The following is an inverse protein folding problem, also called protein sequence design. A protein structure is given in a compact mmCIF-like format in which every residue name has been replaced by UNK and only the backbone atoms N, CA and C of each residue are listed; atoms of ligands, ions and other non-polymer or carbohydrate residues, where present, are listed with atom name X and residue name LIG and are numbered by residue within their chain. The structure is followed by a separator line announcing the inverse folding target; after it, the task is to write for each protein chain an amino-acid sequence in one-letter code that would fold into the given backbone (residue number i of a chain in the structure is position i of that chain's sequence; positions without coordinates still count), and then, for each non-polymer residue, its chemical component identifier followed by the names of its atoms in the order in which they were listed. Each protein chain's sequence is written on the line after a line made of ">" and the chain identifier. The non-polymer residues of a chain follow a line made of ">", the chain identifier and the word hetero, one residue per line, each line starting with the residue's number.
data_IF_090433667319
#
_entry.id   IF_090433667319
#
_cell.length_a   1.000
_cell.length_b   1.000
_cell.length_c   1.000
_cell.angle_alpha   90.00
_cell.angle_beta   90.00
_cell.angle_gamma   90.00
#
_symmetry.space_group_name_H-M   'P 1'
#
loop_
_entity.id
_entity.type
_entity.pdbx_description
1 polymer ?
#
# COMPACT_ATOMS: atom_id res chain seq x y z
N UNK A 1 2.18 -7.86 0.30
CA UNK A 1 3.04 -9.55 -0.57
C UNK A 1 1.87 -9.85 -1.43
N UNK A 2 1.99 -10.04 -2.70
CA UNK A 2 1.68 -10.03 -3.34
C UNK A 2 2.08 -11.07 -4.46
N UNK A 3 1.11 -12.42 -4.37
CA UNK A 3 1.02 -13.55 -4.66
C UNK A 3 0.61 -13.45 -6.50
N UNK A 4 -0.23 -12.56 -6.61
CA UNK A 4 -0.66 -12.20 -8.14
C UNK A 4 0.85 -11.94 -9.05
N UNK A 5 1.64 -12.41 -10.02
CA UNK A 5 2.57 -11.77 -10.90
C UNK A 5 2.11 -10.60 -10.91
N UNK A 6 0.71 -10.57 -12.18
CA UNK A 6 0.37 -9.24 -12.96
C UNK A 6 0.12 -8.11 -11.65
N UNK A 7 -0.72 -7.96 -10.51
CA UNK A 7 -0.63 -7.36 -9.38
C UNK A 7 1.10 -6.54 -9.27
N UNK A 8 1.56 -7.35 -9.12
CA UNK A 8 3.62 -6.77 -8.67
C UNK A 8 3.49 -6.25 -9.56
N UNK A 9 3.45 -6.12 -10.82
CA UNK A 9 3.92 -5.68 -12.20
C UNK A 9 3.35 -4.15 -12.04
N UNK A 10 2.61 -3.93 -11.66
CA UNK A 10 1.29 -2.85 -12.17
C UNK A 10 1.04 -2.06 -10.86
N UNK A 11 1.70 -2.73 -9.26
CA UNK A 11 2.03 -2.37 -8.29
C UNK A 11 3.51 -1.41 -8.70
N UNK A 12 4.83 -2.13 -9.24
CA UNK A 12 6.15 -2.18 -9.47
C UNK A 12 5.84 -0.45 -10.33
N UNK A 13 4.78 -0.17 -11.34
CA UNK A 13 4.53 0.93 -12.20
C UNK A 13 3.76 1.98 -11.21
N UNK A 14 2.93 1.16 -10.28
CA UNK A 14 2.21 2.67 -9.81
C UNK A 14 3.42 3.15 -8.88
N UNK A 15 4.28 2.45 -7.87
CA UNK A 15 5.07 2.67 -7.06
C UNK A 15 5.94 4.08 -7.53
N UNK A 16 6.37 3.64 -8.91
CA UNK A 16 7.64 4.10 -9.98
C UNK A 16 7.02 5.49 -10.16
N UNK A 17 5.61 5.84 -10.64
CA UNK A 17 5.00 6.94 -10.99
C UNK A 17 4.76 7.67 -9.75
N UNK A 18 4.30 6.88 -8.28
CA UNK A 18 4.11 7.51 -7.13
C UNK A 18 5.86 8.35 -6.57
N UNK A 19 6.83 7.51 -7.46
CA UNK A 19 8.11 8.20 -6.75
C UNK A 19 8.77 7.11 -4.90
N UNK A 20 7.99 6.31 -4.69
CA UNK A 20 8.06 5.64 -3.63
C UNK A 20 8.86 4.71 -3.92
N UNK A 21 9.50 4.16 -2.67
CA UNK A 21 10.48 2.68 -2.73
C UNK A 21 9.60 1.52 -2.12
N UNK A 22 9.10 0.12 -3.32
CA UNK A 22 8.77 -0.62 -2.70
C UNK A 22 9.85 -1.54 -1.57
N UNK A 23 8.98 -2.51 -0.68
CA UNK A 23 9.89 -3.23 -0.25
C UNK A 23 8.92 -4.39 -0.12
N UNK A 24 9.51 -5.69 -1.32
CA UNK A 24 8.60 -6.81 -0.88
C UNK A 24 8.59 -7.93 -0.06
N UNK A 25 7.80 -7.99 1.36
CA UNK A 25 7.71 -9.09 1.73
C UNK A 25 7.74 -10.21 0.92
N UNK A 26 9.42 -10.80 1.18
CA UNK A 26 8.62 -12.35 -0.06
C UNK A 26 8.12 -13.45 1.13
N UNK A 27 7.76 -14.32 -0.26
CA UNK A 27 6.57 -15.20 0.22
C UNK A 27 7.12 -16.24 1.43
N UNK A 28 8.94 -16.39 1.57
CA UNK A 28 9.31 -17.11 2.18
C UNK A 28 9.62 -16.73 4.18
N UNK A 29 9.06 -15.39 4.37
CA UNK A 29 9.35 -14.72 5.92
C UNK A 29 7.74 -14.11 5.87
N UNK A 30 7.27 -14.32 6.93
CA UNK A 30 6.29 -13.58 7.42
C UNK A 30 7.07 -11.89 7.53
N UNK A 31 5.51 -11.35 7.43
CA UNK A 31 6.01 -9.03 7.68
C UNK A 31 6.15 -9.86 9.32
N UNK A 32 7.29 -9.38 9.76
CA UNK A 32 7.32 -9.06 10.81
C UNK A 32 6.60 -7.71 11.73
N UNK A 33 6.51 -7.91 12.72
CA UNK A 33 5.50 -6.81 13.42
C UNK A 33 6.47 -5.65 13.08
N UNK A 34 7.68 -5.54 13.36
CA UNK A 34 8.59 -4.62 13.08
C UNK A 34 8.47 -3.66 11.77
N UNK A 35 8.25 -4.93 11.02
CA UNK A 35 8.35 -4.35 9.22
C UNK A 35 7.01 -3.63 8.74
N UNK A 36 5.83 -4.08 9.78
CA UNK A 36 4.83 -3.62 9.34
C UNK A 36 4.91 -2.20 10.09
N UNK A 37 5.50 -1.89 11.30
CA UNK A 37 5.27 -0.37 12.50
C UNK A 37 6.38 0.35 11.83
N UNK A 38 7.50 -0.40 10.87
CA UNK A 38 8.20 0.67 10.06
C UNK A 38 7.81 0.93 8.81
N UNK A 39 6.87 0.42 8.07
CA UNK A 39 6.23 0.77 6.59
C UNK A 39 5.56 2.10 6.78
N UNK A 40 5.82 3.07 5.85
CA UNK A 40 4.70 4.34 5.38
C UNK A 40 3.37 3.21 4.62
N UNK A 41 3.54 2.93 3.96
CA UNK A 41 2.29 2.07 3.45
C UNK A 41 2.56 0.30 3.44
N UNK A 42 1.29 -0.01 3.33
CA UNK A 42 1.10 -1.32 3.66
C UNK A 42 0.20 -1.75 1.93
N UNK A 43 0.64 -2.51 0.88
CA UNK A 43 0.22 -2.74 -0.02
C UNK A 43 0.30 -4.70 0.17
N UNK A 44 -1.41 -5.25 -0.33
CA UNK A 44 -1.42 -6.43 0.29
C UNK A 44 -2.89 -6.74 -0.46
N UNK A 45 -2.35 -8.26 -1.37
CA UNK A 45 -3.45 -8.44 -2.19
C UNK A 45 -4.41 -8.95 -0.96
N UNK A 46 -5.92 -9.70 -2.12
CA UNK A 46 -6.76 -10.17 -1.12
C UNK A 46 -6.04 -11.64 -0.14
N UNK A 47 -5.93 -12.38 -0.90
CA UNK A 47 -4.91 -13.54 -0.73
C UNK A 47 -4.04 -13.09 1.26
N UNK A 48 -3.36 -12.40 0.72
CA UNK A 48 -2.09 -11.57 1.71
C UNK A 48 -2.55 -11.09 3.23
N UNK A 49 -3.87 -10.44 2.87
CA UNK A 49 -5.08 -10.08 3.61
C UNK A 49 -5.20 -10.87 4.16
N UNK A 50 -6.16 -11.84 3.78
CA UNK A 50 -6.91 -13.12 4.54
C UNK A 50 -5.96 -13.86 5.35
N UNK A 51 -4.67 -13.59 5.05
CA UNK A 51 -3.44 -14.36 5.60
C UNK A 51 -3.11 -13.67 7.03
N UNK A 52 -2.81 -12.20 6.68
CA UNK A 52 -2.34 -11.26 8.13
C UNK A 52 -3.39 -11.43 8.94
N UNK A 53 -4.66 -11.22 9.08
CA UNK A 53 -5.73 -10.94 9.28
C UNK A 53 -5.72 -11.98 10.77
N UNK A 54 -4.98 -13.33 10.11
CA UNK A 54 -4.50 -14.35 11.37
C UNK A 54 -3.55 -14.20 12.26
N UNK A 55 -2.53 -12.79 11.80
CA UNK A 55 -1.90 -12.61 12.87
C UNK A 55 -1.80 -11.66 13.73
N UNK A 56 -3.39 -10.84 13.69
CA UNK A 56 -3.58 -9.90 14.46
C UNK A 56 -2.39 -8.61 14.58
N UNK A 57 -2.10 -8.02 13.62
CA UNK A 57 -1.35 -7.21 13.30
C UNK A 57 -1.73 -5.89 14.09
N UNK A 58 -0.57 -5.09 14.26
CA UNK A 58 -1.77 -3.55 14.76
C UNK A 58 -1.83 -2.84 13.69
N UNK A 59 -2.82 -2.00 14.35
CA UNK A 59 -4.14 -1.67 13.00
C UNK A 59 -3.24 -0.24 12.90
N UNK A 60 -2.74 0.16 11.79
CA UNK A 60 -1.93 1.20 10.72
C UNK A 60 -2.96 1.76 9.96
N UNK A 61 -2.65 3.49 9.81
CA UNK A 61 -3.14 4.21 8.90
C UNK A 61 -2.39 3.53 7.36
N UNK A 62 -3.12 3.86 6.68
CA UNK A 62 -2.67 3.28 5.06
C UNK A 62 -2.02 2.25 4.39
N UNK A 63 -3.05 1.42 4.94
CA UNK A 63 -3.17 0.43 4.42
C UNK A 63 -3.99 -0.05 3.52
N UNK A 64 -3.68 -0.37 2.23
CA UNK A 64 -4.61 -0.90 0.77
C UNK A 64 -4.40 -2.34 0.39
N UNK A 65 -5.50 -2.72 0.02
CA UNK A 65 -5.91 -4.00 -0.57
C UNK A 65 -6.39 -4.48 -1.97
N UNK A 66 -5.21 -4.98 -2.90
CA UNK A 66 -5.81 -4.78 -4.04
C UNK A 66 -6.38 -6.07 -4.66
N UNK A 67 -6.95 -6.00 -5.62
CA UNK A 67 -7.66 -7.05 -6.66
C UNK A 67 -7.49 -7.00 -8.04
N UNK A 68 -7.23 -8.25 -8.72
CA UNK A 68 -7.55 -8.16 -9.72
C UNK A 68 -8.76 -8.39 -10.16
N UNK A 69 -9.86 -8.78 -9.94
CA UNK A 69 -11.03 -9.00 -10.34
C UNK A 69 -12.10 -7.88 -9.45
N UNK A 70 -13.55 -8.34 -9.02
CA UNK A 70 -14.33 -7.85 -8.62
C UNK A 70 -14.04 -8.14 -7.21
N UNK A 71 -13.86 -7.40 -5.95
CA UNK A 71 -13.86 -7.83 -4.59
C UNK A 71 -14.94 -8.01 -4.12
N UNK A 72 -14.80 -9.52 -3.95
CA UNK A 72 -15.95 -10.59 -2.91
C UNK A 72 -16.52 -10.31 -1.46
N UNK A 73 -17.35 -10.27 -1.36
CA UNK A 73 -17.64 -10.30 0.48
C UNK A 73 -16.52 -10.81 1.53
N UNK A 74 -15.76 -11.92 0.68
CA UNK A 74 -14.70 -12.53 1.65
C UNK A 74 -13.61 -11.77 1.50
N UNK A 75 -13.26 -10.69 0.77
CA UNK A 75 -11.73 -9.88 0.06
C UNK A 75 -12.37 -8.89 1.18
N UNK A 76 -13.71 -7.67 1.16
CA UNK A 76 -13.86 -6.63 2.22
C UNK A 76 -14.28 -7.74 3.68
N UNK A 77 -14.21 -8.57 4.02
CA UNK A 77 -13.98 -8.96 5.37
C UNK A 77 -12.42 -9.51 5.44
N UNK A 78 -12.02 -9.57 5.00
CA UNK A 78 -10.24 -9.96 5.24
C UNK A 78 -9.67 -8.45 5.19
N UNK A 79 -9.94 -7.57 3.90
CA UNK A 79 -9.91 -5.94 4.02
C UNK A 79 -10.27 -5.05 5.68
N UNK A 80 -11.15 -5.35 6.10
CA UNK A 80 -11.62 -4.75 7.13
C UNK A 80 -10.64 -5.67 8.22
N UNK A 81 -10.84 -6.88 8.29
CA UNK A 81 -10.10 -7.67 9.25
C UNK A 81 -8.14 -7.12 9.73
N UNK A 82 -7.71 -6.52 8.77
CA UNK A 82 -6.67 -6.26 8.39
C UNK A 82 -6.18 -4.55 9.05
N UNK A 83 -7.85 -4.16 8.54
CA UNK A 83 -7.66 -2.57 9.10
C UNK A 83 -7.03 -2.07 7.67
N UNK A 84 -7.27 -2.31 6.44
CA UNK A 84 -7.51 -1.65 5.28
C UNK A 84 -8.37 -0.76 5.02
N UNK A 85 -7.97 0.59 4.19
CA UNK A 85 -8.36 1.64 4.72
C UNK A 85 -9.15 1.57 2.97
N UNK A 86 -8.31 0.96 2.02
CA UNK A 86 -8.70 1.01 0.97
C UNK A 86 -8.83 -0.38 0.14
N UNK A 87 -9.53 -0.91 -0.64
CA UNK A 87 -9.44 -2.26 -1.49
C UNK A 87 -9.82 -1.50 -3.11
N UNK A 88 -8.71 -1.83 -3.80
CA UNK A 88 -8.51 -1.50 -5.17
C UNK A 88 -8.75 -2.48 -6.32
N UNK A 89 -9.29 -1.81 -7.41
CA UNK A 89 -9.00 -3.19 -8.70
C UNK A 89 -8.02 -2.62 -9.35
N UNK A 90 -7.16 -3.45 -9.90
CA UNK A 90 -6.28 -3.31 -10.91
C UNK A 90 -6.30 -3.74 -11.69
N UNK A 91 -6.00 -3.47 -13.26
CA UNK A 91 -5.59 -2.13 -13.13
C UNK A 91 -6.39 -1.01 -13.43
N UNK A 92 -8.06 -1.25 -12.84
CA UNK A 92 -8.45 -0.39 -13.43
C UNK A 92 -8.52 0.94 -12.07
N UNK A 93 -7.79 0.73 -11.13
CA UNK A 93 -7.98 1.91 -10.10
C UNK A 93 -6.34 1.95 -9.47
N UNK A 94 -5.51 2.12 -10.80
CA UNK A 94 -4.26 2.53 -10.31
C UNK A 94 -3.47 3.59 -9.76
N UNK A 95 -4.37 5.16 -10.73
CA UNK A 95 -4.76 6.62 -10.03
C UNK A 95 -4.49 6.36 -8.91
N UNK A 96 -5.63 5.81 -8.24
CA UNK A 96 -6.28 5.77 -7.08
C UNK A 96 -4.83 5.30 -6.15
N UNK A 97 -4.37 4.11 -6.39
CA UNK A 97 -3.00 3.64 -5.65
C UNK A 97 -1.80 4.76 -5.37
N UNK A 98 -1.88 5.03 -6.70
CA UNK A 98 -0.67 6.37 -6.72
C UNK A 98 -0.88 7.24 -6.10
N UNK A 99 -2.32 7.90 -6.00
CA UNK A 99 -2.54 8.89 -4.99
C UNK A 99 -2.70 8.24 -3.27
N UNK A 100 -2.61 7.16 -3.32
CA UNK A 100 -2.92 7.04 -2.13
C UNK A 100 -1.69 6.34 -1.12
N UNK A 101 -0.77 6.26 -2.09
CA UNK A 101 1.01 6.06 -1.95
C UNK A 101 1.85 7.12 -1.45
N UNK A 102 1.33 7.84 -2.41
CA UNK A 102 1.94 9.63 -2.85
C UNK A 102 1.51 10.07 -1.31
N UNK A 103 0.16 9.92 -0.71
CA UNK A 103 -0.45 10.54 0.72
C UNK A 103 0.40 9.56 1.86
N UNK A 104 0.85 8.38 1.74
CA UNK A 104 1.30 7.98 2.84
C UNK A 104 2.61 8.36 2.96
N UNK A 105 3.39 8.18 1.97
CA UNK A 105 4.56 8.13 1.75
C UNK A 105 4.93 10.25 2.63
N UNK A 106 4.11 10.63 2.35
CA UNK A 106 3.97 12.29 3.10
C UNK A 106 3.23 12.39 4.51
N UNK A 107 2.74 11.52 4.76
CA UNK A 107 2.01 11.49 6.00
C UNK A 107 3.17 10.57 7.20
N UNK A 108 3.51 9.53 6.26
CA UNK A 108 4.78 8.91 7.23
C UNK A 108 6.03 9.57 7.94
N UNK A 109 5.95 10.49 7.45
CA UNK A 109 7.26 11.52 8.19
C UNK A 109 6.93 11.77 9.60
N UNK A 110 5.76 11.31 10.67
CA UNK A 110 5.26 11.49 11.65
C UNK A 110 5.90 11.00 12.48
N UNK A 111 7.32 10.81 12.79
CA UNK A 111 7.80 10.00 13.27
C UNK A 111 9.28 10.91 14.01
N UNK A 112 9.24 11.85 14.27
CA UNK A 112 10.02 12.60 15.39
C UNK A 112 10.23 14.13 14.51
N UNK A 113 9.79 15.11 15.19
CA UNK A 113 10.37 16.64 15.42
C UNK A 113 11.84 17.39 14.33
N UNK A 114 10.81 18.17 13.43
CA UNK A 114 11.01 19.44 13.22
C UNK A 114 11.94 19.34 11.56
N UNK A 115 11.20 20.24 10.91
CA UNK A 115 11.88 21.17 9.71
C UNK A 115 11.59 21.10 8.00
N UNK A 116 10.57 21.49 7.74
CA UNK A 116 10.63 22.59 6.81
C UNK A 116 11.12 21.79 5.27
N UNK A 117 9.96 22.55 4.29
CA UNK A 117 10.74 22.98 2.88
C UNK A 117 9.02 22.31 1.94
N UNK A 118 8.37 22.13 1.88
CA UNK A 118 8.17 23.53 1.00
C UNK A 118 8.08 23.02 -0.74
N UNK A 119 7.10 22.14 -1.40
CA UNK A 119 6.78 23.51 -2.20
C UNK A 119 7.51 23.84 -3.77
N UNK A 120 6.62 23.15 -4.90
CA UNK A 120 7.32 23.16 -6.21
C UNK A 120 6.31 23.06 -7.15
N UNK A 121 5.66 23.52 -7.32
CA UNK A 121 4.67 22.85 -8.64
C UNK A 121 5.03 24.06 -9.75
N UNK A 122 5.16 23.28 -10.67
CA UNK A 122 4.32 24.26 -12.31
C UNK A 122 5.39 24.72 -12.73
N UNK A 123 5.91 24.38 -14.40
CA UNK A 123 5.04 25.26 -15.68
C UNK A 123 5.70 25.82 -15.98
N UNK A 124 5.86 25.36 -17.62
CA UNK A 124 6.48 26.75 -18.88
C UNK A 124 7.44 26.67 -19.16
N UNK A 125 7.97 25.76 -20.47
CA UNK A 125 7.31 26.27 -21.71
C UNK A 125 7.72 27.52 -22.29
N UNK A 126 8.51 26.98 -23.71
CA UNK A 126 8.91 28.24 -24.30
C UNK A 126 10.50 28.24 -24.93
#
# INVERSE_FOLDING_TARGET
>A
MLAEPELRAEVERVAAAAGVRLVHAGDAAPVSRKTWTAAAAVVLDARAAARCERWALPRRDHVTVLTVGEPESTTWAAAVGVGAEHVLRLPGQAADLVGALAEAAEGGGGGGGGGGGGGGGGGGGG
#
